data_IF_642803718562
#
_entry.id   IF_642803718562
#
_cell.length_a   1.000
_cell.length_b   1.000
_cell.length_c   1.000
_cell.angle_alpha   90.00
_cell.angle_beta   90.00
_cell.angle_gamma   90.00
#
_symmetry.space_group_name_H-M   'P 1'
#
loop_
_entity.id
_entity.type
_entity.pdbx_description
1 polymer ?
#
# COMPACT_ATOMS: atom_id res chain seq x y z
N UNK A 1 15.07 -30.37 21.11
CA UNK A 1 15.24 -28.74 20.74
C UNK A 1 14.19 -28.17 19.88
N UNK A 2 13.15 -27.50 21.30
CA UNK A 2 12.20 -26.79 21.44
C UNK A 2 12.98 -25.17 21.42
N UNK A 3 13.30 -24.92 20.43
CA UNK A 3 14.38 -23.74 20.78
C UNK A 3 13.71 -22.71 20.08
N UNK A 4 13.19 -22.06 20.92
CA UNK A 4 12.32 -20.74 20.24
C UNK A 4 11.30 -20.15 19.12
N UNK A 5 10.56 -21.15 18.99
CA UNK A 5 9.92 -20.59 17.78
C UNK A 5 9.33 -19.33 17.55
N UNK A 6 8.88 -18.35 19.14
CA UNK A 6 8.70 -17.42 18.84
C UNK A 6 9.22 -16.15 18.80
N UNK A 7 10.96 -16.41 18.98
CA UNK A 7 11.30 -15.24 18.59
C UNK A 7 12.21 -15.60 16.80
N UNK A 8 11.98 -16.46 16.12
CA UNK A 8 12.02 -16.73 15.09
C UNK A 8 10.81 -16.11 14.21
N UNK A 9 9.63 -16.49 14.55
CA UNK A 9 8.48 -16.15 14.05
C UNK A 9 8.28 -14.36 14.10
N UNK A 10 9.29 -13.20 15.15
CA UNK A 10 9.13 -11.85 15.53
C UNK A 10 10.29 -11.70 14.55
N UNK A 11 11.23 -12.07 14.52
CA UNK A 11 12.34 -11.95 13.33
C UNK A 11 11.99 -11.82 11.41
N UNK A 12 11.55 -12.62 11.60
CA UNK A 12 10.46 -13.18 10.43
C UNK A 12 9.72 -11.67 9.83
N UNK A 13 8.49 -11.77 11.00
CA UNK A 13 7.92 -10.83 10.53
C UNK A 13 8.70 -9.63 10.58
N UNK A 14 9.37 -9.22 11.49
CA UNK A 14 9.99 -8.08 11.36
C UNK A 14 10.92 -7.42 10.11
N UNK A 15 11.60 -8.52 9.75
CA UNK A 15 11.64 -8.89 7.93
C UNK A 15 10.67 -8.49 6.89
N UNK A 16 9.43 -8.63 7.33
CA UNK A 16 8.60 -8.72 6.48
C UNK A 16 7.80 -7.09 6.75
N UNK A 17 7.78 -6.69 8.12
CA UNK A 17 7.23 -5.34 8.40
C UNK A 17 8.04 -4.16 7.51
N UNK A 18 9.52 -4.42 7.34
CA UNK A 18 10.58 -3.49 6.57
C UNK A 18 10.36 -3.22 5.25
N UNK A 19 10.46 -4.61 4.51
CA UNK A 19 9.69 -4.64 2.82
C UNK A 19 8.18 -3.96 2.65
N UNK A 20 7.77 -3.88 3.75
CA UNK A 20 6.00 -3.39 3.84
C UNK A 20 6.36 -2.00 3.73
N UNK A 21 7.07 -1.69 4.90
CA UNK A 21 7.99 0.05 4.84
C UNK A 21 8.09 0.09 3.69
N UNK A 22 9.51 -0.17 2.75
CA UNK A 22 9.73 -0.14 1.62
C UNK A 22 8.47 -0.08 0.41
N UNK A 23 7.86 -1.23 0.38
CA UNK A 23 7.14 -1.33 -0.96
C UNK A 23 5.83 0.43 -0.35
N UNK A 24 5.09 0.08 0.60
CA UNK A 24 4.54 1.35 1.03
C UNK A 24 4.89 2.36 0.34
N UNK A 25 5.99 2.95 0.49
CA UNK A 25 6.33 3.99 -0.39
C UNK A 25 6.58 4.36 -0.90
N UNK A 26 7.04 3.14 -2.01
CA UNK A 26 6.60 3.27 -3.53
C UNK A 26 5.91 3.07 -4.30
N UNK A 27 4.94 1.94 -3.74
CA UNK A 27 3.19 2.16 -3.83
C UNK A 27 2.76 3.69 -4.01
N UNK A 28 2.88 4.70 -2.83
CA UNK A 28 2.53 5.46 -2.55
C UNK A 28 3.23 6.54 -3.97
N UNK A 29 4.15 6.51 -3.85
CA UNK A 29 5.33 7.49 -5.31
C UNK A 29 4.66 7.16 -6.44
N UNK A 30 4.13 5.53 -6.80
CA UNK A 30 3.64 5.43 -8.25
C UNK A 30 1.99 6.07 -7.82
N UNK A 31 1.36 5.91 -6.92
CA UNK A 31 0.38 6.55 -6.97
C UNK A 31 0.09 8.07 -7.82
N UNK A 32 1.20 8.51 -7.12
CA UNK A 32 1.34 10.34 -7.39
C UNK A 32 1.93 9.88 -9.16
N UNK A 33 2.68 9.71 -9.34
CA UNK A 33 3.35 9.75 -10.36
C UNK A 33 2.27 9.23 -11.63
N UNK A 34 1.18 8.17 -11.44
CA UNK A 34 0.55 7.74 -11.97
C UNK A 34 -0.80 8.51 -12.17
N UNK A 35 -1.14 9.57 -11.15
CA UNK A 35 -2.26 10.55 -10.91
C UNK A 35 -2.09 11.75 -11.90
N UNK A 36 -0.54 12.26 -11.70
CA UNK A 36 -0.13 13.25 -12.67
C UNK A 36 0.05 13.19 -13.72
N UNK A 37 0.30 11.66 -14.02
CA UNK A 37 0.88 11.56 -15.80
C UNK A 37 -0.96 11.85 -16.48
N UNK A 38 -1.87 10.77 -15.86
CA UNK A 38 -3.53 10.97 -16.04
C UNK A 38 -3.78 12.57 -16.25
N UNK A 39 -3.71 13.24 -14.74
CA UNK A 39 -4.06 14.77 -14.95
C UNK A 39 -3.52 15.63 -16.19
N UNK A 40 -2.32 15.25 -16.75
CA UNK A 40 -1.37 15.67 -17.89
C UNK A 40 -2.28 15.23 -19.21
N UNK A 41 -2.83 14.17 -19.45
CA UNK A 41 -2.90 13.09 -20.87
C UNK A 41 -4.60 13.27 -20.94
N UNK A 42 -5.43 13.55 -19.86
CA UNK A 42 -6.76 13.66 -19.80
C UNK A 42 -7.72 14.61 -18.66
N UNK A 43 -7.35 15.97 -18.54
CA UNK A 43 -7.08 16.47 -17.57
C UNK A 43 -9.05 16.97 -17.69
N UNK A 44 -9.80 17.00 -18.36
CA UNK A 44 -11.25 17.04 -17.89
C UNK A 44 -11.76 15.48 -17.65
N UNK A 45 -11.05 14.72 -17.80
CA UNK A 45 -11.51 13.09 -17.05
C UNK A 45 -11.17 12.89 -15.52
N UNK A 46 -9.85 13.46 -15.11
CA UNK A 46 -9.16 13.39 -14.00
C UNK A 46 -8.48 14.26 -13.62
N UNK A 47 -8.75 15.13 -13.95
CA UNK A 47 -8.42 17.28 -13.04
C UNK A 47 -9.90 17.26 -12.24
N UNK A 48 -10.12 16.81 -10.80
CA UNK A 48 -11.38 16.98 -10.49
C UNK A 48 -11.71 18.22 -9.24
N UNK A 49 -12.40 18.84 -8.79
CA UNK A 49 -12.03 19.56 -8.38
C UNK A 49 -12.50 19.31 -6.57
N UNK A 50 -13.39 18.78 -6.31
CA UNK A 50 -13.55 17.86 -5.38
C UNK A 50 -12.59 16.59 -5.44
N UNK A 51 -12.43 15.98 -3.94
CA UNK A 51 -11.65 14.86 -3.63
C UNK A 51 -11.94 13.73 -3.64
N UNK A 52 -13.21 13.31 -3.48
CA UNK A 52 -14.03 12.36 -3.58
C UNK A 52 -13.84 12.12 -5.28
N UNK A 53 -14.49 13.01 -5.76
CA UNK A 53 -14.70 12.77 -7.45
C UNK A 53 -12.86 12.68 -8.40
N UNK A 54 -12.29 13.33 -8.16
CA UNK A 54 -10.74 13.18 -7.94
C UNK A 54 -10.75 11.40 -8.27
N UNK A 55 -10.64 11.08 -6.92
CA UNK A 55 -10.37 9.70 -6.54
C UNK A 55 -10.95 8.78 -7.09
N UNK A 56 -12.50 8.86 -7.26
CA UNK A 56 -13.12 7.93 -8.44
C UNK A 56 -12.97 7.65 -9.45
N UNK A 57 -12.54 9.16 -10.14
CA UNK A 57 -11.72 8.85 -11.48
C UNK A 57 -10.54 8.53 -11.68
N UNK A 58 -9.55 8.84 -10.83
CA UNK A 58 -8.35 8.00 -10.94
C UNK A 58 -8.02 6.40 -10.69
N UNK A 59 -9.44 5.95 -9.56
CA UNK A 59 -9.92 4.30 -9.27
C UNK A 59 -10.61 3.87 -10.52
N UNK A 60 -11.22 4.40 -11.57
CA UNK A 60 -11.39 4.17 -12.89
C UNK A 60 -10.10 3.81 -14.13
N UNK A 61 -9.10 4.02 -13.84
CA UNK A 61 -7.57 3.75 -14.75
C UNK A 61 -7.69 2.55 -13.85
N UNK A 62 -7.53 0.76 -14.37
CA UNK A 62 -7.08 -0.29 -14.26
C UNK A 62 -5.60 0.02 -13.31
N UNK A 63 -4.28 0.31 -14.10
CA UNK A 63 -3.29 0.46 -12.96
C UNK A 63 -3.69 1.19 -11.73
N UNK A 64 -4.08 2.68 -11.70
CA UNK A 64 -3.88 2.96 -10.34
C UNK A 64 -4.77 2.39 -8.96
N UNK A 65 -6.35 1.96 -9.73
CA UNK A 65 -6.56 0.95 -9.00
C UNK A 65 -6.45 -0.33 -8.45
N UNK A 66 -5.45 -0.83 -9.31
CA UNK A 66 -4.18 -2.14 -8.71
C UNK A 66 -3.31 -2.09 -7.78
N UNK A 67 -2.28 -0.70 -8.04
CA UNK A 67 -1.81 -0.27 -6.93
C UNK A 67 -2.62 -0.03 -5.73
N UNK A 68 -3.17 0.89 -6.14
CA UNK A 68 -4.01 1.60 -4.43
C UNK A 68 -4.48 -0.32 -3.72
N UNK A 69 -4.86 -1.14 -4.51
CA UNK A 69 -5.38 -2.59 -3.99
C UNK A 69 -4.01 -2.88 -3.14
N UNK A 70 -3.39 -3.19 -4.05
CA UNK A 70 -1.75 -3.54 -3.44
C UNK A 70 -1.40 -2.99 -2.37
N UNK A 71 -1.49 -1.66 -2.22
CA UNK A 71 -1.11 -1.02 -0.81
C UNK A 71 -1.72 -1.19 -0.24
N UNK A 72 -3.34 -1.15 0.23
CA UNK A 72 -4.29 -1.43 1.49
C UNK A 72 -3.96 -2.82 1.43
N UNK A 73 -3.53 -4.05 0.86
CA UNK A 73 -3.58 -5.20 0.95
C UNK A 73 -2.19 -5.39 1.98
N UNK A 74 -1.06 -4.70 1.36
CA UNK A 74 0.27 -4.35 2.57
C UNK A 74 0.03 -4.13 3.84
N UNK A 75 -0.95 -2.73 3.81
CA UNK A 75 -0.82 -1.77 4.82
C UNK A 75 -1.85 -3.06 5.58
N UNK A 76 -2.70 -3.95 5.70
CA UNK A 76 -3.57 -4.98 6.85
C UNK A 76 -2.60 -6.13 6.74
N UNK A 77 -2.21 -6.64 6.11
CA UNK A 77 -1.06 -7.22 6.36
C UNK A 77 -0.03 -7.14 7.61
N UNK A 78 0.04 -6.09 7.48
CA UNK A 78 1.53 -5.71 8.54
C UNK A 78 0.94 -5.23 9.63
N UNK A 79 -0.41 -4.62 9.74
CA UNK A 79 -1.18 -4.44 11.03
C UNK A 79 -1.58 -5.88 11.58
N UNK A 80 -1.81 -6.69 11.04
CA UNK A 80 -2.23 -8.18 11.41
C UNK A 80 -0.61 -8.91 11.73
N UNK A 81 0.57 -8.43 11.17
CA UNK A 81 2.03 -8.99 12.04
C UNK A 81 2.47 -8.17 13.11
N UNK A 82 1.75 -6.82 13.12
CA UNK A 82 2.29 -6.44 14.27
C UNK A 82 1.10 -6.44 15.76
N UNK A 83 -0.11 -6.92 15.02
CA UNK A 83 -0.89 -7.40 16.89
C UNK A 83 -0.21 -8.62 16.82
N UNK A 84 0.51 -9.85 16.05
CA UNK A 84 0.62 -10.74 16.49
C UNK A 84 1.67 -10.60 17.23
N UNK A 85 2.84 -9.51 16.72
CA UNK A 85 3.88 -9.27 17.76
C UNK A 85 3.67 -8.39 18.97
N UNK A 86 2.36 -8.07 19.02
CA UNK A 86 2.12 -7.43 19.83
C UNK A 86 1.82 -7.78 21.33
N UNK A 87 0.90 -9.24 21.18
CA UNK A 87 0.04 -10.00 21.76
C UNK A 87 0.50 -11.31 22.23
N UNK A 88 1.74 -11.93 21.16
CA UNK A 88 2.87 -13.10 21.46
C UNK A 88 3.77 -12.98 22.63
#
# INVERSE_FOLDING_TARGET
MAGNTRGKLKENFEGVHRNFDWCQKHINKSLEQVAIQLMQTDPEKYKKDDAEEAEAALLSYPLYSGIKALGEGIAALDELANSIYASL
#
